data_IF_765090457896
#
_entry.id   IF_765090457896
#
_cell.length_a   1.000
_cell.length_b   1.000
_cell.length_c   1.000
_cell.angle_alpha   90.00
_cell.angle_beta   90.00
_cell.angle_gamma   90.00
#
_symmetry.space_group_name_H-M   'P 1'
#
loop_
_entity.id
_entity.type
_entity.pdbx_description
1 polymer ?
#
# COMPACT_ATOMS: atom_id res chain seq x y z
N UNK A 1 11.33 -4.20 -8.18
CA UNK A 1 12.09 -4.43 -9.12
C UNK A 1 13.21 -3.18 -9.76
N UNK A 2 12.04 -1.96 -10.52
CA UNK A 2 12.33 -1.16 -10.99
C UNK A 2 12.72 0.27 -10.03
N UNK A 3 12.33 -0.12 -9.17
CA UNK A 3 13.39 1.38 -8.38
C UNK A 3 13.85 1.47 -7.84
N UNK A 4 14.52 -0.47 -7.33
CA UNK A 4 15.78 -0.63 -6.85
C UNK A 4 16.81 -0.62 -8.34
N UNK A 5 16.32 -0.88 -9.46
CA UNK A 5 17.48 -0.46 -10.58
C UNK A 5 17.56 0.50 -11.02
N UNK A 6 17.00 1.90 -10.48
CA UNK A 6 16.99 2.95 -11.24
C UNK A 6 18.08 3.63 -10.07
N UNK A 7 17.87 3.29 -8.54
CA UNK A 7 19.20 3.45 -7.49
C UNK A 7 20.18 2.96 -7.94
N UNK A 8 20.41 1.65 -8.42
CA UNK A 8 21.82 0.87 -8.65
C UNK A 8 22.29 1.84 -9.93
N UNK A 9 21.62 2.08 -10.99
CA UNK A 9 22.08 2.55 -12.01
C UNK A 9 23.12 3.91 -12.00
N UNK A 10 22.23 4.67 -10.89
CA UNK A 10 22.80 5.96 -10.47
C UNK A 10 21.74 6.88 -11.21
N UNK A 11 20.47 6.66 -12.19
CA UNK A 11 18.99 7.56 -12.01
C UNK A 11 18.42 8.03 -11.11
N UNK A 12 18.73 7.52 -9.76
CA UNK A 12 17.67 8.06 -8.86
C UNK A 12 18.89 8.29 -7.74
N UNK A 13 18.85 9.31 -6.96
CA UNK A 13 19.42 9.09 -5.36
C UNK A 13 18.58 8.27 -4.54
N UNK A 14 17.41 8.15 -4.19
CA UNK A 14 16.85 7.62 -3.59
C UNK A 14 15.55 6.90 -3.64
N UNK A 15 15.57 5.30 -3.63
CA UNK A 15 14.26 4.58 -4.03
C UNK A 15 13.03 4.20 -2.60
N UNK A 16 11.96 4.28 -2.42
CA UNK A 16 10.91 4.19 -1.97
C UNK A 16 10.67 3.20 -2.13
N UNK A 17 10.68 2.24 -1.29
CA UNK A 17 10.09 0.47 -1.72
C UNK A 17 8.81 0.39 -0.24
N UNK A 18 8.00 -0.58 -0.43
CA UNK A 18 7.17 -1.52 -0.05
C UNK A 18 7.39 -3.29 -0.15
N UNK A 19 6.90 -3.34 1.29
CA UNK A 19 6.94 -4.44 1.11
C UNK A 19 8.42 -5.29 1.08
N UNK A 20 8.01 -7.08 0.08
CA UNK A 20 9.30 -7.82 0.46
C UNK A 20 10.00 -7.29 -1.53
N UNK A 21 10.86 -6.46 -1.08
CA UNK A 21 11.70 -6.11 -2.54
C UNK A 21 13.07 -6.71 -2.07
N UNK A 22 13.79 -7.27 -3.86
CA UNK A 22 15.02 -7.48 -3.64
C UNK A 22 15.66 -6.20 -4.04
N UNK A 23 17.01 -6.03 -2.76
CA UNK A 23 17.81 -4.92 -2.74
C UNK A 23 18.83 -4.39 -4.00
N UNK A 24 19.21 -5.68 -4.15
CA UNK A 24 20.18 -5.75 -5.13
C UNK A 24 21.30 -5.12 -4.37
N UNK A 25 21.87 -5.42 -3.48
CA UNK A 25 22.83 -4.73 -2.40
C UNK A 25 22.83 -3.52 -1.86
N UNK A 26 21.85 -2.64 -2.62
CA UNK A 26 21.57 -0.78 -2.23
C UNK A 26 21.49 -1.37 -0.39
N UNK A 27 21.67 0.07 0.28
CA UNK A 27 21.91 0.31 1.74
C UNK A 27 20.29 0.25 1.76
N UNK A 28 19.75 -0.28 2.92
CA UNK A 28 18.27 -0.06 3.04
C UNK A 28 17.94 0.09 4.24
N UNK A 29 17.45 1.27 4.52
CA UNK A 29 16.68 2.05 5.44
C UNK A 29 15.33 1.68 6.02
N UNK A 30 15.14 0.61 7.02
CA UNK A 30 13.32 1.17 7.54
C UNK A 30 12.92 2.37 7.76
N UNK A 31 12.08 3.00 7.70
CA UNK A 31 11.63 3.94 7.80
C UNK A 31 9.57 4.24 8.52
N UNK A 32 9.39 3.21 7.64
CA UNK A 32 7.82 2.75 8.51
C UNK A 32 7.45 1.50 8.47
N UNK A 33 6.30 1.79 8.92
CA UNK A 33 5.52 0.23 8.73
C UNK A 33 3.67 0.65 8.25
N UNK A 34 3.54 -0.09 7.14
CA UNK A 34 1.81 0.36 6.80
C UNK A 34 1.06 -1.20 6.75
N UNK A 35 -0.20 -1.00 6.63
CA UNK A 35 -0.82 -1.75 6.87
C UNK A 35 -1.65 -1.91 5.47
N UNK A 36 -1.75 -2.97 4.96
CA UNK A 36 -3.62 -2.82 3.92
C UNK A 36 -4.21 -3.79 4.53
N UNK A 37 -5.53 -2.76 4.17
CA UNK A 37 -6.65 -2.66 4.80
C UNK A 37 -7.89 -3.27 4.05
N UNK A 38 -9.15 -3.55 3.74
CA UNK A 38 -10.44 -3.35 3.51
C UNK A 38 -11.00 -2.42 3.49
N UNK A 39 -11.25 -1.93 2.58
CA UNK A 39 -12.57 -0.70 2.52
C UNK A 39 -13.24 -1.32 1.79
N UNK A 40 -14.46 -0.68 2.57
CA UNK A 40 -15.78 -0.93 1.82
C UNK A 40 -17.01 0.51 2.40
N UNK A 41 -17.79 0.66 1.77
CA UNK A 41 -19.10 2.02 1.81
C UNK A 41 -19.35 1.41 3.29
N UNK A 42 -19.82 2.13 4.40
CA UNK A 42 -20.19 1.79 5.59
C UNK A 42 -21.17 0.80 5.54
N UNK A 43 -22.57 0.58 4.35
CA UNK A 43 -23.59 0.19 4.39
C UNK A 43 -23.12 -1.58 3.90
N UNK A 44 -22.34 -1.41 3.72
CA UNK A 44 -21.48 -2.81 3.20
C UNK A 44 -21.83 -3.39 4.40
N UNK A 45 -22.01 -5.24 3.82
CA UNK A 45 -22.28 -6.32 5.09
C UNK A 45 -21.13 -7.15 5.40
N UNK A 46 -19.70 -6.08 4.77
CA UNK A 46 -18.45 -6.13 5.69
C UNK A 46 -18.21 -5.29 6.42
N UNK A 47 -18.73 -3.71 6.54
CA UNK A 47 -18.54 -3.14 7.55
C UNK A 47 -18.54 -2.96 8.86
N UNK A 48 -19.18 -4.01 9.66
CA UNK A 48 -19.25 -4.36 10.76
C UNK A 48 -18.16 -5.44 11.43
N UNK A 49 -17.54 -5.72 10.29
CA UNK A 49 -16.45 -6.66 11.27
C UNK A 49 -15.22 -5.86 11.56
N UNK A 50 -14.21 -6.27 12.47
CA UNK A 50 -13.45 -6.07 13.19
C UNK A 50 -12.05 -6.92 12.09
N UNK A 51 -12.06 -7.94 11.71
CA UNK A 51 -11.45 -8.56 10.83
C UNK A 51 -11.60 -9.40 9.70
N UNK A 52 -11.00 -9.72 8.28
CA UNK A 52 -11.47 -10.51 7.54
C UNK A 52 -10.50 -11.23 6.56
N UNK A 53 -10.92 -12.57 6.13
CA UNK A 53 -9.78 -12.89 5.20
C UNK A 53 -9.71 -12.73 3.64
N UNK A 54 -9.04 -12.43 2.81
CA UNK A 54 -8.83 -12.05 1.71
C UNK A 54 -9.40 -13.09 0.82
N UNK A 55 -9.66 -14.25 1.08
CA UNK A 55 -9.94 -15.62 0.61
C UNK A 55 -11.87 -14.90 0.26
N UNK A 56 -12.13 -14.12 1.74
CA UNK A 56 -13.57 -14.00 1.64
C UNK A 56 -14.27 -13.29 0.88
N UNK A 57 -13.26 -11.93 0.71
CA UNK A 57 -13.68 -11.01 -0.23
C UNK A 57 -13.78 -11.05 -1.96
N UNK A 58 -13.45 -12.22 -2.17
CA UNK A 58 -12.99 -12.32 -3.84
C UNK A 58 -14.32 -12.70 -4.44
N UNK A 59 -15.52 -12.71 -4.04
CA UNK A 59 -16.76 -13.00 -4.17
C UNK A 59 -17.38 -11.37 -4.42
N UNK A 60 -16.82 -10.50 -3.60
CA UNK A 60 -17.61 -9.02 -3.74
C UNK A 60 -17.31 -8.21 -5.42
N UNK A 61 -17.54 -7.56 -5.77
CA UNK A 61 -17.23 -6.45 -6.63
C UNK A 61 -16.25 -5.43 -6.51
N UNK A 62 -15.33 -5.92 -6.92
CA UNK A 62 -14.09 -4.87 -6.39
C UNK A 62 -14.01 -4.00 -7.13
N UNK A 63 -12.62 -2.57 -6.46
CA UNK A 63 -12.39 -1.30 -7.09
C UNK A 63 -11.19 -1.80 -6.89
N UNK A 64 -10.14 -1.37 -7.98
CA UNK A 64 -8.61 -2.41 -7.96
C UNK A 64 -7.83 -1.03 -8.90
N UNK A 65 -6.45 -0.95 -8.32
CA UNK A 65 -5.81 -0.28 -9.12
C UNK A 65 -5.24 -0.95 -10.33
N UNK A 66 -4.56 0.54 -11.02
CA UNK A 66 -4.43 0.22 -12.65
C UNK A 66 -3.03 -1.14 -12.56
N UNK A 67 -3.59 -2.20 -13.81
CA UNK A 67 -2.63 -3.26 -13.49
C UNK A 67 -1.38 -3.00 -13.67
N UNK A 68 -0.30 -2.37 -14.04
CA UNK A 68 1.10 -1.80 -13.47
C UNK A 68 1.36 -1.46 -12.18
N UNK A 69 0.21 -1.24 -11.63
CA UNK A 69 0.32 -1.06 -9.49
C UNK A 69 1.37 -2.06 -8.87
N UNK A 70 1.97 -1.51 -8.38
CA UNK A 70 2.76 -3.15 -7.22
C UNK A 70 1.77 -3.47 -6.58
N UNK A 71 0.83 -2.82 -6.28
CA UNK A 71 -0.22 -3.59 -4.81
C UNK A 71 -0.80 -4.57 -5.93
N UNK A 72 -1.34 -4.19 -7.50
CA UNK A 72 -2.38 -4.59 -8.16
C UNK A 72 -1.72 -5.92 -8.75
N UNK A 73 -0.63 -5.87 -9.37
CA UNK A 73 0.27 -7.28 -9.36
C UNK A 73 0.43 -8.00 -7.78
N UNK A 74 0.85 -7.60 -6.65
CA UNK A 74 1.20 -8.19 -5.99
C UNK A 74 -0.46 -9.14 -5.75
N UNK A 75 -1.57 -8.77 -5.44
CA UNK A 75 -2.83 -9.11 -5.38
C UNK A 75 -3.08 -9.91 -6.52
N UNK A 76 -2.78 -9.73 -7.44
CA UNK A 76 -3.13 -10.67 -8.50
C UNK A 76 -2.28 -11.67 -8.35
N UNK A 77 -1.11 -11.62 -7.95
CA UNK A 77 -0.21 -13.04 -7.38
C UNK A 77 -0.77 -14.22 -6.31
N UNK A 78 -1.35 -13.16 -5.35
CA UNK A 78 -2.15 -13.76 -4.19
C UNK A 78 -3.37 -14.31 -5.03
N UNK A 79 -3.77 -14.05 -5.65
CA UNK A 79 -5.40 -14.88 -6.10
C UNK A 79 -4.85 -16.05 -7.03
N UNK A 80 -4.12 -15.54 -7.74
CA UNK A 80 -3.35 -16.81 -8.66
C UNK A 80 -3.09 -18.52 -7.71
N UNK A 81 -2.78 -17.51 -6.44
CA UNK A 81 -2.44 -19.44 -5.49
C UNK A 81 -3.69 -19.52 -4.86
N UNK A 82 -4.77 -18.32 -4.62
CA UNK A 82 -5.61 -19.21 -4.05
C UNK A 82 -6.76 -19.79 -4.87
N UNK A 83 -6.43 -19.78 -6.56
CA UNK A 83 -7.18 -20.69 -7.79
C UNK A 83 -8.21 -19.45 -8.23
N UNK A 84 -8.54 -18.29 -7.27
CA UNK A 84 -9.80 -17.49 -7.72
C UNK A 84 -9.91 -16.11 -7.89
N UNK A 85 -9.65 -15.50 -9.05
CA UNK A 85 -9.43 -14.30 -9.43
C UNK A 85 -10.42 -12.97 -8.70
N UNK A 86 -10.19 -11.87 -8.51
CA UNK A 86 -10.81 -10.76 -7.92
C UNK A 86 -12.07 -10.52 -8.93
N UNK A 87 -12.89 -9.93 -8.51
CA UNK A 87 -14.26 -9.61 -9.69
C UNK A 87 -14.46 -8.03 -9.44
N UNK A 88 -12.94 -7.27 -10.41
CA UNK A 88 -12.64 -5.93 -10.86
C UNK A 88 -13.01 -5.34 -11.93
N UNK A 89 -14.73 -4.31 -10.99
CA UNK A 89 -15.46 -3.74 -11.52
C UNK A 89 -14.72 -2.40 -12.28
N UNK A 90 -13.56 -1.92 -11.48
CA UNK A 90 -12.83 -0.19 -12.08
C UNK A 90 -11.79 -0.43 -11.72
N UNK A 91 -10.91 -0.18 -12.59
CA UNK A 91 -9.29 0.22 -11.89
C UNK A 91 -8.87 1.27 -11.78
N UNK A 92 -8.39 2.17 -11.03
CA UNK A 92 -8.03 3.53 -10.77
C UNK A 92 -7.08 4.00 -10.63
N UNK A 93 -6.15 4.73 -10.78
CA UNK A 93 -4.45 5.52 -10.46
C UNK A 93 -4.35 6.11 -9.58
N UNK A 94 -5.32 6.15 -8.35
CA UNK A 94 -4.95 6.73 -7.24
C UNK A 94 -5.86 6.23 -5.83
N UNK A 95 -5.29 5.85 -4.96
CA UNK A 95 -6.31 5.52 -3.39
C UNK A 95 -7.44 6.12 -3.39
N UNK A 96 -7.12 7.48 -3.21
CA UNK A 96 -8.33 8.88 -2.88
C UNK A 96 -9.38 8.28 -4.20
N UNK A 97 -8.97 8.35 -5.47
CA UNK A 97 -10.00 7.64 -6.04
C UNK A 97 -10.41 6.61 -6.39
N UNK A 98 -10.02 5.46 -5.51
CA UNK A 98 -10.62 4.01 -5.55
C UNK A 98 -11.24 4.29 -3.81
N UNK A 99 -11.02 5.39 -2.95
CA UNK A 99 -12.23 5.55 -1.63
C UNK A 99 -13.34 6.12 -1.83
N UNK A 100 -13.28 7.15 -2.95
CA UNK A 100 -14.16 7.70 -3.43
C UNK A 100 -15.45 6.92 -4.15
N UNK A 101 -14.92 5.65 -4.80
CA UNK A 101 -15.59 4.85 -5.88
C UNK A 101 -16.38 3.53 -4.68
N UNK A 102 -15.09 3.43 -3.45
CA UNK A 102 -15.80 2.44 -2.32
C UNK A 102 -16.57 3.03 -1.90
N UNK A 103 -16.94 4.61 -1.09
CA UNK A 103 -17.59 5.17 -0.06
C UNK A 103 -19.15 5.35 -1.00
N UNK A 104 -19.04 5.51 -2.73
CA UNK A 104 -20.32 5.34 -3.17
C UNK A 104 -20.66 4.37 -3.46
N UNK A 105 -20.33 3.17 -2.93
CA UNK A 105 -20.84 1.89 -3.23
C UNK A 105 -20.78 0.77 -4.54
N UNK A 106 -19.66 1.27 -5.49
CA UNK A 106 -19.09 0.64 -6.69
C UNK A 106 -19.10 -0.58 -5.98
N UNK A 107 -17.99 -0.93 -4.95
CA UNK A 107 -17.87 -2.29 -4.83
C UNK A 107 -16.47 -1.85 -3.81
N UNK A 108 -16.10 -2.94 -3.25
CA UNK A 108 -14.39 -3.62 -2.26
C UNK A 108 -13.21 -3.29 -2.61
N UNK A 109 -12.32 -2.60 -1.60
CA UNK A 109 -10.96 -2.49 -2.52
C UNK A 109 -10.08 -2.36 -1.22
N UNK A 110 -8.65 -3.06 -1.58
CA UNK A 110 -7.39 -3.28 -0.99
C UNK A 110 -6.55 -2.20 -1.08
N UNK A 111 -6.62 -1.27 0.19
CA UNK A 111 -6.19 0.23 0.58
C UNK A 111 -5.10 0.44 1.37
N UNK A 112 -4.15 1.30 1.42
CA UNK A 112 -3.09 1.35 2.16
C UNK A 112 -3.60 2.12 3.69
N UNK A 113 -3.94 1.56 4.90
CA UNK A 113 -4.54 2.16 6.35
C UNK A 113 -4.07 3.65 5.99
N UNK A 114 -3.31 4.14 5.86
CA UNK A 114 -2.58 5.81 5.87
C UNK A 114 -3.40 6.28 5.06
N UNK A 115 -3.74 5.58 3.68
CA UNK A 115 -4.57 6.29 2.61
C UNK A 115 -6.34 6.17 3.23
N UNK A 116 -6.10 5.21 3.56
CA UNK A 116 -7.69 5.43 4.18
C UNK A 116 -8.35 5.87 5.51
N UNK A 117 -7.44 6.14 6.41
CA UNK A 117 -7.78 7.42 7.52
C UNK A 117 -7.41 8.65 7.10
N UNK A 118 -6.82 9.11 5.73
CA UNK A 118 -6.88 10.26 5.51
C UNK A 118 -8.36 10.37 4.59
N UNK A 119 -9.16 9.78 4.38
CA UNK A 119 -10.32 10.00 3.71
C UNK A 119 -11.34 9.27 4.18
N UNK A 120 -11.55 8.54 5.74
CA UNK A 120 -12.47 8.47 6.46
C UNK A 120 -13.16 9.44 7.35
N UNK A 121 -12.87 10.94 7.32
CA UNK A 121 -13.72 12.07 7.54
C UNK A 121 -14.29 12.55 6.77
N UNK A 122 -14.32 12.22 5.44
CA UNK A 122 -14.76 12.77 4.82
C UNK A 122 -15.73 12.11 3.66
N UNK A 123 -15.60 10.60 3.79
CA UNK A 123 -16.11 9.53 2.84
C UNK A 123 -17.00 8.56 3.90
N UNK A 124 -17.94 7.66 3.27
CA UNK A 124 -18.90 7.04 3.72
C UNK A 124 -17.89 5.59 3.27
N UNK A 125 -16.98 5.75 4.69
CA UNK A 125 -16.22 4.70 4.37
C UNK A 125 -15.79 3.64 6.00
N UNK A 126 -16.23 2.55 5.77
CA UNK A 126 -15.58 1.50 7.15
C UNK A 126 -14.44 0.74 6.19
N UNK A 127 -13.34 0.54 7.22
CA UNK A 127 -11.91 -0.17 7.38
C UNK A 127 -12.42 -1.41 7.81
N UNK A 128 -11.81 -2.12 7.40
CA UNK A 128 -11.42 -3.77 8.22
C UNK A 128 -10.04 -4.55 7.99
N UNK A 129 -9.86 -4.35 8.94
CA UNK A 129 -8.17 -5.95 8.79
C UNK A 129 -8.25 -6.80 8.42
N UNK A 130 -7.24 -6.88 7.43
CA UNK A 130 -6.81 -8.37 6.81
C UNK A 130 -6.03 -8.79 7.50
N UNK A 131 -6.63 -10.50 7.84
CA UNK A 131 -5.93 -11.63 8.55
C UNK A 131 -4.86 -11.77 8.21
N UNK A 132 -4.00 -11.81 6.96
CA UNK A 132 -3.51 -11.94 6.57
C UNK A 132 -1.64 -11.46 7.00
N UNK A 133 -0.64 -11.97 7.14
CA UNK A 133 0.68 -11.65 7.20
C UNK A 133 1.30 -10.78 6.20
N UNK A 134 1.12 -10.64 5.52
CA UNK A 134 1.31 -10.04 3.78
C UNK A 134 0.75 -8.15 3.94
N UNK A 135 -0.39 -8.33 4.66
CA UNK A 135 -1.33 -7.16 5.03
C UNK A 135 -0.18 -6.08 5.36
N UNK A 136 0.91 -6.51 6.39
CA UNK A 136 1.56 -5.51 7.14
C UNK A 136 3.16 -5.55 6.06
N UNK A 137 2.98 -4.38 5.67
CA UNK A 137 3.91 -3.56 4.76
C UNK A 137 5.09 -2.78 5.03
N UNK A 138 6.49 -3.24 5.24
CA UNK A 138 7.33 -2.72 5.86
C UNK A 138 7.90 -1.46 4.74
N UNK A 139 8.11 -0.27 4.70
CA UNK A 139 9.00 0.84 3.94
C UNK A 139 10.24 0.75 4.23
N UNK A 140 10.77 1.26 2.99
CA UNK A 140 12.48 1.04 3.18
C UNK A 140 12.54 2.08 2.12
N UNK A 141 13.90 2.74 2.51
CA UNK A 141 14.57 3.82 1.75
C UNK A 141 16.16 3.11 0.82
N UNK A 142 15.98 3.24 0.02
CA UNK A 142 17.22 2.41 -0.77
C UNK A 142 17.88 3.47 -1.27
N UNK A 143 19.33 3.28 -0.96
CA UNK A 143 20.39 4.32 -1.39
C UNK A 143 21.90 3.59 -1.68
N UNK A 144 22.30 4.27 -3.04
CA UNK A 144 23.83 3.16 -3.06
C UNK A 144 24.95 3.61 -1.81
N UNK A 145 25.58 4.74 -1.36
CA UNK A 145 25.95 5.19 -0.39
C UNK A 145 25.21 6.06 0.55
N UNK A 146 24.53 6.09 1.47
CA UNK A 146 23.91 7.11 2.36
C UNK A 146 24.74 8.04 2.76
N UNK A 147 26.22 7.48 3.10
CA UNK A 147 27.18 9.19 3.39
C UNK A 147 27.72 9.53 2.35
N UNK A 148 27.15 9.28 1.23
CA UNK A 148 27.70 9.71 0.34
C UNK A 148 26.60 10.70 -0.88
N UNK A 149 25.27 10.39 -0.22
CA UNK A 149 24.16 11.44 -0.41
C UNK A 149 24.03 13.26 -0.56
N UNK A 150 23.58 13.22 -1.61
CA UNK A 150 23.56 15.43 -1.81
C UNK A 150 22.62 15.52 -0.06
N UNK A 151 22.83 17.09 0.34
CA UNK A 151 22.55 17.32 1.78
C UNK A 151 20.60 17.52 1.27
N UNK A 152 20.19 17.55 0.41
CA UNK A 152 19.19 17.40 0.03
C UNK A 152 18.07 16.41 0.64
N UNK A 153 18.60 15.06 -0.26
CA UNK A 153 18.58 13.88 -0.17
C UNK A 153 18.84 13.31 1.48
N UNK A 154 19.55 13.24 2.04
CA UNK A 154 20.33 13.56 3.59
C UNK A 154 18.60 14.42 4.51
N UNK A 155 18.32 15.42 4.02
CA UNK A 155 17.59 15.91 4.49
C UNK A 155 16.05 15.16 4.29
N UNK A 156 15.67 15.19 2.99
CA UNK A 156 14.58 14.38 3.05
C UNK A 156 14.51 12.46 3.64
N UNK A 157 15.26 12.57 3.95
CA UNK A 157 15.47 10.70 4.82
C UNK A 157 15.05 11.13 6.04
N UNK A 158 16.05 12.44 6.59
CA UNK A 158 15.70 12.78 8.01
C UNK A 158 14.43 13.08 8.52
N UNK A 159 13.37 14.21 7.31
CA UNK A 159 12.22 14.06 7.52
C UNK A 159 11.24 13.21 7.60
N UNK A 160 11.38 12.28 6.41
CA UNK A 160 10.71 11.44 6.77
C UNK A 160 10.31 9.99 7.91
N UNK A 161 11.87 9.96 8.38
CA UNK A 161 11.71 9.14 9.23
C UNK A 161 11.23 9.74 10.60
N UNK A 162 12.00 11.23 10.64
CA UNK A 162 10.92 11.74 11.68
C UNK A 162 10.18 12.17 11.74
N UNK A 163 8.84 12.25 10.30
CA UNK A 163 7.39 12.27 10.09
C UNK A 163 6.90 11.00 10.68
N UNK A 164 7.40 9.74 9.85
CA UNK A 164 6.65 8.33 10.09
C UNK A 164 6.79 8.11 12.26
N UNK A 165 8.14 8.28 12.60
CA UNK A 165 8.59 8.05 14.25
C UNK A 165 7.44 8.71 14.94
N UNK A 166 7.10 10.05 14.54
CA UNK A 166 6.04 10.38 14.95
C UNK A 166 4.63 9.99 15.41
N UNK A 167 3.93 9.59 14.12
CA UNK A 167 3.03 8.87 13.89
C UNK A 167 3.14 7.41 14.54
N UNK A 168 3.95 6.77 14.37
CA UNK A 168 3.78 5.80 15.26
C UNK A 168 3.80 5.51 16.77
N UNK A 169 3.88 6.69 17.49
CA UNK A 169 3.90 7.05 18.74
C UNK A 169 2.35 7.05 19.17
N UNK A 170 1.63 7.51 18.28
CA UNK A 170 0.38 8.27 18.40
C UNK A 170 -0.80 7.08 18.39
#
# INVERSE_FOLDING_TARGET
AEIAKAVQDGRVDIGIVSGQVDTLGLQSLHFSTDRLVLATSRQHRFAKRKRISFAEILDEDAVGMHPASTLQTFLGQVTERLGKPQKLRIQLTSFDAMCRMIGAGVGVGIVPESAAKRNQATMNLAFIELTEPWSVRERYILTRDQAALPSYAQSLIDHLCQHYAAQAKS
#
